data_IF_763101873911
#
_entry.id   IF_763101873911
#
_cell.length_a   1.000
_cell.length_b   1.000
_cell.length_c   1.000
_cell.angle_alpha   90.00
_cell.angle_beta   90.00
_cell.angle_gamma   90.00
#
_symmetry.space_group_name_H-M   'P 1'
#
loop_
_entity.id
_entity.type
_entity.pdbx_description
1 polymer ?
#
# COMPACT_ATOMS: atom_id res chain seq x y z
N UNK A 1 -8.90 -3.52 8.18
CA UNK A 1 -9.73 -3.03 7.56
C UNK A 1 -9.17 -2.49 6.31
N UNK A 2 -9.35 -2.51 5.36
CA UNK A 2 -8.98 -2.08 3.67
C UNK A 2 -9.86 -0.44 3.63
N UNK A 3 -9.30 0.68 3.41
CA UNK A 3 -9.76 1.65 3.09
C UNK A 3 -8.86 2.63 1.71
N UNK A 4 -9.51 3.23 1.09
CA UNK A 4 -8.80 3.84 -0.24
C UNK A 4 -8.96 5.23 0.50
N UNK A 5 -7.59 5.25 0.51
CA UNK A 5 -7.27 7.55 0.19
C UNK A 5 -8.09 7.66 -0.49
N UNK A 6 -8.39 9.45 -0.05
CA UNK A 6 -9.22 10.12 -0.95
C UNK A 6 -9.15 10.39 -2.12
N UNK A 7 -8.06 10.63 -2.81
CA UNK A 7 -7.89 10.79 -3.89
C UNK A 7 -8.25 9.06 -4.98
N UNK A 8 -7.68 8.05 -3.86
CA UNK A 8 -7.68 6.63 -4.33
C UNK A 8 -9.22 6.09 -4.45
N UNK A 9 -9.97 7.02 -3.71
CA UNK A 9 -11.35 6.68 -3.87
C UNK A 9 -12.35 7.57 -4.61
N UNK A 10 -11.75 8.82 -5.08
CA UNK A 10 -12.55 9.42 -6.46
C UNK A 10 -11.63 9.09 -7.33
N UNK A 11 -11.22 8.89 -7.81
CA UNK A 11 -10.89 7.91 -8.84
C UNK A 11 -11.40 5.96 -8.94
N UNK A 12 -11.58 5.76 -8.01
CA UNK A 12 -12.70 4.30 -8.19
C UNK A 12 -13.64 4.66 -8.31
N UNK A 13 -14.41 6.07 -7.27
CA UNK A 13 -15.79 6.12 -8.26
C UNK A 13 -16.31 6.69 -9.06
N UNK A 14 -15.19 7.21 -9.92
CA UNK A 14 -15.69 7.84 -11.17
C UNK A 14 -15.72 6.75 -12.34
N UNK A 15 -14.43 5.79 -12.04
CA UNK A 15 -14.25 4.77 -13.07
C UNK A 15 -15.60 4.16 -12.78
N UNK A 16 -16.00 3.82 -11.93
CA UNK A 16 -17.21 2.64 -11.97
C UNK A 16 -18.68 3.48 -12.06
N UNK A 17 -18.67 4.66 -12.59
CA UNK A 17 -19.72 5.38 -12.76
C UNK A 17 -19.39 5.56 -14.28
N UNK A 18 -18.11 5.21 -14.87
CA UNK A 18 -17.48 5.44 -16.55
C UNK A 18 -17.63 6.84 -17.04
N UNK A 19 -16.74 7.81 -15.57
CA UNK A 19 -16.22 9.34 -15.67
C UNK A 19 -14.63 9.17 -15.51
N UNK A 20 -13.50 8.86 -16.10
CA UNK A 20 -12.46 9.34 -16.09
C UNK A 20 -12.14 10.51 -15.03
N UNK A 21 -11.48 10.53 -13.94
CA UNK A 21 -11.51 11.98 -13.69
C UNK A 21 -9.48 11.80 -13.59
N UNK A 22 -9.04 12.74 -13.72
CA UNK A 22 -7.75 13.32 -13.72
C UNK A 22 -7.28 13.72 -12.59
N UNK A 23 -7.39 13.19 -11.59
CA UNK A 23 -7.22 14.52 -9.91
C UNK A 23 -6.40 14.86 -10.18
N UNK A 24 -5.27 14.89 -10.61
CA UNK A 24 -4.27 15.91 -11.06
C UNK A 24 -4.03 17.24 -11.67
N UNK A 25 -5.31 16.93 -12.61
CA UNK A 25 -5.74 18.16 -13.16
C UNK A 25 -6.30 18.92 -12.65
N UNK A 26 -7.21 18.16 -11.57
CA UNK A 26 -8.41 18.99 -10.45
C UNK A 26 -6.99 20.10 -9.50
N UNK A 27 -6.07 19.23 -8.69
CA UNK A 27 -5.62 19.71 -7.73
C UNK A 27 -4.82 21.18 -8.68
N UNK A 28 -4.98 21.01 -10.23
CA UNK A 28 -3.80 22.16 -10.68
C UNK A 28 -5.27 23.27 -11.04
N UNK A 29 -6.05 23.07 -11.50
CA UNK A 29 -6.89 23.75 -12.12
C UNK A 29 -7.62 24.49 -11.19
N UNK A 30 -8.21 23.71 -10.20
CA UNK A 30 -9.46 23.57 -8.84
C UNK A 30 -9.00 23.36 -7.96
N UNK A 31 -7.73 24.04 -7.48
CA UNK A 31 -6.90 23.78 -5.73
C UNK A 31 -7.92 23.77 -4.65
N UNK A 32 -8.64 24.64 -4.37
CA UNK A 32 -9.36 25.30 -3.23
C UNK A 32 -10.90 24.25 -3.01
N UNK A 33 -11.76 23.99 -4.28
CA UNK A 33 -12.55 23.17 -4.29
C UNK A 33 -12.21 21.74 -4.31
N UNK A 34 -11.34 21.22 -4.96
CA UNK A 34 -9.85 19.62 -4.61
C UNK A 34 -9.90 19.77 -2.95
N UNK A 35 -9.24 20.30 -2.73
CA UNK A 35 -8.90 20.69 -0.88
C UNK A 35 -10.47 20.81 -0.56
N UNK A 36 -11.64 21.28 -0.29
CA UNK A 36 -12.65 20.87 0.16
C UNK A 36 -13.20 19.71 0.26
N UNK A 37 -13.56 19.15 -1.66
CA UNK A 37 -13.52 17.62 -1.04
C UNK A 37 -12.43 16.63 -0.33
N UNK A 38 -11.59 17.09 -0.55
CA UNK A 38 -10.60 16.11 0.44
C UNK A 38 -10.38 16.29 1.83
N UNK A 39 -11.23 17.27 2.13
CA UNK A 39 -11.06 17.46 3.77
C UNK A 39 -12.56 17.02 4.12
N UNK A 40 -13.39 16.82 3.22
CA UNK A 40 -14.65 16.33 3.99
C UNK A 40 -14.40 15.00 3.79
N UNK A 41 -14.29 14.33 3.08
CA UNK A 41 -14.06 12.88 2.77
C UNK A 41 -12.71 12.45 3.64
N UNK A 42 -11.65 12.97 3.92
CA UNK A 42 -10.66 12.46 4.65
C UNK A 42 -10.94 12.59 5.78
N UNK A 43 -12.21 13.67 6.53
CA UNK A 43 -13.14 13.98 8.03
C UNK A 43 -13.86 12.56 8.59
N UNK A 44 -14.63 11.97 6.93
CA UNK A 44 -15.34 10.79 7.25
C UNK A 44 -14.72 9.81 7.66
N UNK A 45 -13.60 9.89 7.21
CA UNK A 45 -13.05 8.38 6.89
C UNK A 45 -12.02 8.29 8.00
N UNK A 46 -11.71 9.15 8.81
CA UNK A 46 -10.80 9.54 10.32
C UNK A 46 -12.41 8.81 11.01
N UNK A 47 -13.11 9.35 11.16
CA UNK A 47 -14.35 9.43 11.70
C UNK A 47 -14.56 7.20 11.70
N UNK A 48 -14.20 6.98 10.92
CA UNK A 48 -14.77 5.74 10.21
C UNK A 48 -13.38 4.72 10.92
N UNK A 49 -12.42 5.30 10.34
CA UNK A 49 -11.24 4.17 11.35
C UNK A 49 -11.21 4.08 12.59
N UNK A 50 -11.23 4.98 13.50
CA UNK A 50 -11.63 5.50 15.27
C UNK A 50 -12.75 4.07 15.14
N UNK A 51 -13.70 4.41 14.81
CA UNK A 51 -14.49 3.51 15.23
C UNK A 51 -14.82 1.97 14.66
N UNK A 52 -14.10 1.57 13.46
CA UNK A 52 -13.64 0.59 13.32
C UNK A 52 -12.87 -0.31 14.27
N UNK A 53 -12.09 0.93 14.76
CA UNK A 53 -10.85 0.30 15.94
C UNK A 53 -11.43 0.49 17.34
N UNK A 54 -12.56 1.08 17.67
CA UNK A 54 -12.82 0.92 18.79
C UNK A 54 -14.20 0.59 19.08
N UNK A 55 -14.91 0.25 18.34
CA UNK A 55 -16.08 -0.40 18.60
C UNK A 55 -16.33 -1.69 17.28
N UNK A 56 -15.41 -1.75 16.37
CA UNK A 56 -15.79 -2.70 15.21
C UNK A 56 -14.34 -3.81 15.61
N UNK A 57 -13.29 -3.70 16.55
CA UNK A 57 -12.67 -4.54 17.39
C UNK A 57 -11.72 -4.97 16.27
N UNK A 58 -11.25 -3.87 15.36
CA UNK A 58 -10.00 -4.35 13.72
C UNK A 58 -8.96 -3.36 14.75
N UNK A 59 -7.83 -4.56 14.42
CA UNK A 59 -6.54 -4.44 15.05
C UNK A 59 -5.79 -3.26 14.17
N UNK A 60 -6.49 -2.58 13.20
CA UNK A 60 -5.89 -1.30 12.27
C UNK A 60 -6.64 -1.17 10.76
N UNK A 61 -6.47 -0.55 10.06
CA UNK A 61 -6.05 -0.08 8.95
C UNK A 61 -5.18 -0.43 8.04
N UNK A 62 -5.83 -0.98 6.82
CA UNK A 62 -4.60 -1.03 5.52
C UNK A 62 -5.13 -0.09 4.59
N UNK A 63 -4.45 1.21 4.42
CA UNK A 63 -4.75 2.43 4.07
C UNK A 63 -3.76 2.15 2.67
N UNK A 64 -4.96 2.40 1.71
CA UNK A 64 -4.20 2.25 0.36
C UNK A 64 -4.08 3.52 -0.20
N UNK A 65 -3.36 4.16 -0.93
CA UNK A 65 -2.42 5.17 -1.77
C UNK A 65 -2.18 4.99 -3.07
N UNK A 66 -1.63 5.72 -3.71
CA UNK A 66 -1.11 5.76 -5.03
C UNK A 66 -0.37 7.07 -5.37
N UNK A 67 0.17 7.65 -6.75
CA UNK A 67 0.68 8.55 -6.71
C UNK A 67 1.42 8.39 -8.10
N UNK A 68 0.86 7.63 -8.64
CA UNK A 68 1.07 7.38 -10.24
C UNK A 68 0.48 8.20 -11.36
N UNK A 69 -0.27 9.11 -10.97
CA UNK A 69 -0.97 9.79 -11.69
C UNK A 69 -0.65 11.18 -11.77
N UNK A 70 0.19 11.36 -10.57
CA UNK A 70 0.91 12.66 -10.26
C UNK A 70 2.14 13.36 -10.78
N UNK A 71 2.74 12.62 -12.21
CA UNK A 71 3.47 13.20 -12.81
C UNK A 71 3.80 14.47 -13.31
N UNK A 72 2.89 15.05 -13.27
CA UNK A 72 2.52 16.36 -13.54
C UNK A 72 2.53 17.30 -12.25
N UNK A 73 2.33 16.72 -10.95
CA UNK A 73 2.87 17.57 -9.68
C UNK A 73 4.26 17.58 -9.23
N UNK A 74 4.41 18.27 -8.57
CA UNK A 74 6.03 18.56 -7.65
C UNK A 74 5.70 18.09 -6.40
N UNK A 75 6.62 17.49 -5.86
CA UNK A 75 6.85 16.45 -4.54
C UNK A 75 5.90 17.52 -2.74
N UNK A 76 6.13 19.14 -3.34
CA UNK A 76 5.69 19.96 -2.49
C UNK A 76 4.00 20.15 -2.75
N UNK A 77 3.39 20.51 -3.98
CA UNK A 77 2.06 20.40 -4.27
C UNK A 77 1.41 19.20 -3.72
N UNK A 78 2.04 17.94 -3.89
CA UNK A 78 1.51 16.93 -3.53
C UNK A 78 1.30 16.87 -1.99
N UNK A 79 2.58 17.58 -1.36
CA UNK A 79 2.68 17.40 0.07
C UNK A 79 1.41 18.24 0.90
N UNK A 80 1.33 19.45 0.15
CA UNK A 80 0.70 20.70 0.67
C UNK A 80 -1.37 20.01 0.24
N UNK A 81 -1.18 19.68 -0.81
CA UNK A 81 -2.93 19.56 -1.16
C UNK A 81 -3.35 18.06 -1.59
N UNK A 82 -2.60 16.95 -0.92
CA UNK A 82 -2.83 15.70 -1.08
C UNK A 82 -2.46 15.15 0.29
N UNK A 83 -1.47 14.84 0.67
CA UNK A 83 -0.73 14.24 1.84
C UNK A 83 -1.34 14.93 3.22
N UNK A 84 -1.60 15.86 3.62
CA UNK A 84 -2.72 15.79 4.92
C UNK A 84 -3.54 15.54 5.01
N UNK A 85 -4.33 14.69 4.20
CA UNK A 85 -5.64 14.11 3.74
C UNK A 85 -5.06 12.72 4.32
N UNK A 86 -4.41 12.63 3.32
CA UNK A 86 -4.05 11.26 3.53
C UNK A 86 -3.40 10.75 5.48
N UNK A 87 -2.81 11.27 5.94
CA UNK A 87 -2.28 11.14 6.77
C UNK A 87 -3.58 11.52 8.01
N UNK A 88 -4.54 12.58 7.85
CA UNK A 88 -5.10 12.59 9.05
C UNK A 88 -5.99 11.19 9.01
N UNK A 89 -6.08 10.55 8.01
CA UNK A 89 -6.69 8.76 8.24
C UNK A 89 -6.07 8.17 8.71
N UNK A 90 -4.52 8.29 8.97
CA UNK A 90 -3.82 7.33 9.73
C UNK A 90 -3.00 8.16 11.16
N UNK A 91 -3.79 9.06 11.52
CA UNK A 91 -3.48 9.21 12.46
C UNK A 91 -4.63 9.46 13.56
N UNK A 92 -5.93 9.64 12.81
CA UNK A 92 -6.83 8.95 13.58
C UNK A 92 -7.26 7.57 14.23
N UNK A 93 -6.49 7.05 13.20
CA UNK A 93 -6.50 5.20 13.42
C UNK A 93 -5.23 4.91 14.35
N UNK A 94 -4.25 5.47 14.60
CA UNK A 94 -3.03 5.85 15.15
C UNK A 94 -3.55 6.17 16.84
N UNK A 95 -4.60 7.33 16.70
CA UNK A 95 -4.90 8.26 18.21
C UNK A 95 -5.79 6.59 19.10
N UNK A 96 -6.78 5.86 17.57
CA UNK A 96 -7.80 4.81 18.19
C UNK A 96 -6.66 3.74 18.76
N UNK A 97 -5.40 3.61 18.61
CA UNK A 97 -5.14 2.59 19.33
C UNK A 97 -4.33 1.67 17.63
N UNK A 98 -4.80 2.11 16.81
CA UNK A 98 -4.77 0.99 15.39
C UNK A 98 -3.17 0.47 14.74
N UNK A 99 -3.05 -0.48 14.67
CA UNK A 99 -2.01 -0.81 14.03
C UNK A 99 -1.62 -1.04 12.98
N UNK A 100 -1.54 -0.02 12.34
CA UNK A 100 -2.01 0.85 10.89
C UNK A 100 -0.74 0.41 9.31
N UNK A 101 -1.23 -0.15 8.39
CA UNK A 101 -0.16 -0.42 7.02
C UNK A 101 -0.90 0.50 6.01
N UNK A 102 0.52 1.08 5.70
CA UNK A 102 0.13 1.75 4.46
C UNK A 102 0.81 0.82 3.18
N UNK A 103 -0.58 1.19 2.19
CA UNK A 103 -0.08 0.12 1.05
C UNK A 103 0.31 1.04 -0.27
N UNK A 104 1.35 1.32 -1.23
CA UNK A 104 1.27 1.71 -1.97
C UNK A 104 0.94 1.38 -3.45
N UNK A 105 0.02 1.44 -3.83
CA UNK A 105 -0.50 0.67 -4.81
C UNK A 105 -0.02 0.92 -6.09
N UNK A 106 1.17 -0.15 -6.80
CA UNK A 106 1.71 -0.13 -7.64
C UNK A 106 0.76 -0.72 -9.07
N UNK A 107 -0.47 -0.50 -9.61
CA UNK A 107 -1.25 -1.77 -10.46
C UNK A 107 -0.56 -0.74 -12.12
N UNK A 108 -1.11 -1.77 -12.51
CA UNK A 108 -0.98 -1.32 -13.96
C UNK A 108 0.97 -1.25 -14.46
N UNK A 109 1.18 -1.44 -13.71
CA UNK A 109 3.01 -1.55 -13.68
C UNK A 109 3.50 0.29 -13.93
N UNK A 110 2.61 0.84 -13.52
CA UNK A 110 3.29 2.05 -13.26
C UNK A 110 3.95 2.07 -12.22
N UNK A 111 4.85 3.75 -12.06
CA UNK A 111 5.53 3.69 -10.56
C UNK A 111 5.38 4.78 -10.12
N UNK A 112 5.12 4.68 -8.59
CA UNK A 112 5.05 5.75 -7.82
C UNK A 112 6.65 6.01 -7.28
N UNK A 113 6.07 7.43 -6.37
CA UNK A 113 6.85 8.42 -5.80
C UNK A 113 6.80 8.21 -4.28
N UNK A 114 7.62 6.82 -4.07
CA UNK A 114 7.88 6.03 -2.68
C UNK A 114 8.55 7.19 -1.93
N UNK A 115 8.99 7.70 -1.94
CA UNK A 115 9.94 8.85 -1.00
C UNK A 115 9.14 9.92 -0.32
N UNK A 116 7.72 10.07 -1.01
CA UNK A 116 6.57 11.05 -0.98
C UNK A 116 5.92 10.56 0.52
N UNK A 117 5.98 9.44 0.95
CA UNK A 117 5.31 8.41 2.06
C UNK A 117 6.39 7.85 3.05
N UNK A 118 7.61 8.59 3.48
CA UNK A 118 8.51 8.18 3.74
C UNK A 118 8.27 8.71 4.98
N UNK A 119 7.47 9.29 5.63
CA UNK A 119 7.02 10.69 6.80
C UNK A 119 5.70 9.76 7.39
N UNK A 120 5.20 8.88 6.72
CA UNK A 120 3.43 9.08 6.92
C UNK A 120 3.52 7.84 7.86
N UNK A 121 2.48 8.31 9.16
CA UNK A 121 2.30 7.82 10.63
C UNK A 121 2.06 6.19 10.77
N UNK A 122 3.22 5.32 9.34
CA UNK A 122 2.38 3.86 9.61
C UNK A 122 3.08 3.42 10.37
N UNK A 123 2.68 1.85 10.83
CA UNK A 123 3.57 1.04 11.60
C UNK A 123 4.57 0.11 10.66
N UNK A 124 3.62 -0.20 9.20
CA UNK A 124 4.23 -1.07 8.30
C UNK A 124 3.55 -0.77 6.83
N UNK A 125 4.32 -0.98 5.88
CA UNK A 125 4.45 -0.72 4.51
C UNK A 125 4.04 -1.63 3.57
N UNK A 126 3.32 -1.71 2.47
CA UNK A 126 3.19 -2.33 1.34
C UNK A 126 3.69 -1.69 0.57
N UNK A 127 4.53 -1.63 -0.62
CA UNK A 127 4.19 -1.49 -2.33
C UNK A 127 4.55 -2.90 -3.26
N UNK A 128 4.07 -2.92 -4.97
CA UNK A 128 4.82 -3.20 -5.28
C UNK A 128 6.50 -3.28 -5.60
N UNK A 129 7.44 -3.90 -4.75
CA UNK A 129 9.15 -4.00 -4.97
C UNK A 129 9.02 -4.11 -6.33
N UNK A 130 8.82 -4.85 -7.08
CA UNK A 130 9.37 -6.00 -8.17
C UNK A 130 8.86 -4.99 -9.10
N UNK A 131 7.90 -3.89 -9.44
CA UNK A 131 7.36 -2.86 -10.07
C UNK A 131 8.38 -1.73 -10.07
N UNK A 132 8.23 -1.46 -8.84
CA UNK A 132 9.52 -0.24 -8.56
C UNK A 132 10.78 -0.21 -8.36
N UNK A 133 11.15 -1.53 -8.49
CA UNK A 133 12.73 -1.53 -8.96
C UNK A 133 12.91 -1.23 -6.96
N UNK A 134 12.60 -1.06 -6.27
CA UNK A 134 12.63 -1.20 -4.66
C UNK A 134 12.56 -2.37 -4.12
N UNK A 135 13.82 -3.09 -3.62
CA UNK A 135 13.30 -4.10 -2.59
C UNK A 135 13.28 -4.03 -1.53
N UNK A 136 12.78 -4.48 -0.66
CA UNK A 136 12.45 -4.91 0.89
C UNK A 136 13.07 -4.63 1.62
N UNK A 137 14.85 -4.97 1.71
CA UNK A 137 15.78 -4.18 2.12
C UNK A 137 16.37 -2.68 2.14
N UNK A 138 15.63 -2.71 0.59
CA UNK A 138 15.91 -0.85 0.17
C UNK A 138 14.48 0.10 1.07
N UNK A 139 13.37 -0.77 0.50
CA UNK A 139 12.36 -0.09 1.42
C UNK A 139 12.52 -0.09 2.68
N UNK A 140 13.15 -0.54 3.30
CA UNK A 140 13.67 -0.78 5.24
C UNK A 140 14.05 0.64 5.34
N UNK A 141 14.89 0.42 4.38
CA UNK A 141 15.97 2.02 4.63
C UNK A 141 15.27 3.01 3.97
N UNK A 142 14.69 3.62 3.02
CA UNK A 142 13.72 4.56 2.69
C UNK A 142 12.32 4.98 3.90
N UNK A 143 12.39 3.88 4.52
CA UNK A 143 10.99 4.04 5.50
C UNK A 143 11.41 3.71 6.67
N UNK A 144 12.72 4.58 6.95
CA UNK A 144 13.01 4.80 8.26
C UNK A 144 13.43 3.52 9.29
N UNK A 145 13.53 2.27 8.91
CA UNK A 145 13.35 0.53 9.22
C UNK A 145 12.20 0.48 9.90
N UNK A 146 10.77 1.14 9.85
CA UNK A 146 9.25 0.36 9.62
C UNK A 146 9.47 -1.28 9.52
N UNK A 147 8.33 -2.01 9.50
CA UNK A 147 8.13 -3.02 8.77
C UNK A 147 7.43 -3.03 7.52
N UNK A 148 7.96 -4.26 6.58
CA UNK A 148 7.91 -4.13 5.15
C UNK A 148 7.01 -5.06 5.48
N UNK A 149 6.54 -5.40 3.88
CA UNK A 149 5.32 -6.28 3.55
C UNK A 149 5.13 -6.48 1.94
N UNK A 150 5.65 -7.86 1.39
CA UNK A 150 6.01 -8.39 0.11
C UNK A 150 6.91 -9.24 0.07
N UNK A 151 7.65 -8.84 -1.62
CA UNK A 151 8.68 -9.99 -1.58
C UNK A 151 8.36 -10.23 -3.00
N UNK A 152 7.07 -10.97 -2.77
CA UNK A 152 6.25 -11.47 -3.92
C UNK A 152 5.83 -10.88 -5.08
N UNK A 153 5.75 -11.04 -6.29
CA UNK A 153 4.92 -10.29 -7.59
C UNK A 153 3.71 -10.59 -7.30
N UNK A 154 2.63 -10.26 -8.08
CA UNK A 154 1.45 -9.75 -8.12
C UNK A 154 1.06 -10.29 -9.49
N UNK A 155 1.48 -10.61 -10.52
CA UNK A 155 1.13 -11.10 -11.68
C UNK A 155 0.87 -12.68 -12.00
N UNK A 156 -0.18 -12.95 -12.82
CA UNK A 156 -0.01 -14.46 -13.47
C UNK A 156 1.61 -14.81 -13.91
N UNK A 157 2.22 -14.03 -14.40
CA UNK A 157 4.14 -14.34 -14.51
C UNK A 157 4.53 -14.69 -13.50
N UNK A 158 4.24 -14.09 -12.25
CA UNK A 158 5.14 -14.59 -11.27
C UNK A 158 5.35 -15.73 -10.61
N UNK A 159 6.53 -16.01 -9.62
CA UNK A 159 6.74 -17.15 -9.25
C UNK A 159 5.42 -17.68 -7.89
N UNK A 160 4.53 -16.86 -7.69
CA UNK A 160 3.35 -16.96 -6.46
C UNK A 160 1.86 -17.30 -7.47
N UNK A 161 1.88 -17.20 -8.79
CA UNK A 161 0.77 -17.54 -9.66
C UNK A 161 1.49 -19.12 -10.18
N UNK A 162 2.87 -19.30 -11.06
CA UNK A 162 2.93 -20.18 -12.20
C UNK A 162 4.11 -21.32 -11.34
N UNK A 163 4.64 -20.75 -10.14
CA UNK A 163 5.01 -21.65 -9.63
C UNK A 163 4.83 -22.94 -8.75
N UNK A 164 6.15 -23.93 -9.14
CA UNK A 164 5.57 -25.39 -8.19
C UNK A 164 6.63 -25.19 -6.64
N UNK A 165 6.00 -26.19 -6.10
CA UNK A 165 6.81 -26.38 -4.65
C UNK A 165 8.12 -25.75 -4.33
N UNK A 166 9.26 -26.22 -5.38
CA UNK A 166 10.68 -25.77 -5.32
C UNK A 166 10.79 -24.57 -5.40
N UNK A 167 10.03 -23.68 -6.48
CA UNK A 167 10.35 -22.50 -6.90
C UNK A 167 10.22 -21.57 -5.99
N UNK A 168 8.69 -22.02 -5.56
CA UNK A 168 7.66 -20.79 -4.25
C UNK A 168 8.82 -20.89 -3.38
N UNK A 169 9.35 -22.23 -2.71
CA UNK A 169 10.37 -22.43 -1.77
C UNK A 169 11.65 -21.74 -1.85
N UNK A 170 12.36 -21.96 -3.24
CA UNK A 170 13.31 -20.80 -3.42
C UNK A 170 13.29 -19.83 -3.47
N UNK A 171 12.22 -19.27 -4.18
CA UNK A 171 12.01 -17.43 -4.02
C UNK A 171 11.43 -16.84 -2.92
N UNK A 172 11.18 -17.93 -1.64
CA UNK A 172 10.76 -17.31 -0.45
C UNK A 172 11.99 -17.25 0.40
N UNK A 173 13.32 -17.84 0.10
CA UNK A 173 14.55 -18.07 0.90
C UNK A 173 15.10 -16.82 0.15
N UNK A 174 15.11 -17.15 -0.91
CA UNK A 174 15.55 -15.13 -1.86
C UNK A 174 15.40 -14.42 -1.06
N UNK A 175 14.06 -13.72 -1.27
CA UNK A 175 13.51 -12.38 -0.23
C UNK A 175 13.69 -12.81 1.37
N UNK A 176 14.04 -13.49 1.90
CA UNK A 176 14.14 -13.65 3.41
C UNK A 176 15.56 -13.44 3.34
N UNK A 177 16.50 -14.07 2.39
CA UNK A 177 17.86 -13.74 2.55
C UNK A 177 18.35 -12.16 2.23
N UNK A 178 17.80 -11.44 1.41
CA UNK A 178 17.63 -10.03 0.43
C UNK A 178 16.90 -8.95 1.86
N UNK A 179 15.80 -9.36 2.20
CA UNK A 179 15.05 -8.73 3.42
C UNK A 179 15.49 -9.07 4.83
N UNK A 180 16.05 -10.14 5.17
CA UNK A 180 16.46 -10.38 6.37
C UNK A 180 15.35 -11.05 7.05
N UNK A 181 15.08 -11.78 8.36
CA UNK A 181 14.03 -12.37 9.33
C UNK A 181 12.87 -11.34 10.26
N UNK A 182 13.64 -10.00 10.20
CA UNK A 182 13.33 -8.98 11.33
C UNK A 182 12.36 -7.82 10.58
N UNK A 183 11.08 -7.41 11.09
CA UNK A 183 10.36 -6.26 10.35
C UNK A 183 10.09 -6.70 9.06
N UNK A 184 10.05 -8.23 8.43
CA UNK A 184 9.59 -8.47 7.52
C UNK A 184 8.31 -9.56 7.37
N UNK A 185 7.20 -8.91 6.63
CA UNK A 185 5.74 -10.04 6.09
C UNK A 185 6.14 -10.63 4.88
N UNK A 186 6.33 -11.39 4.91
CA UNK A 186 6.17 -12.26 3.09
C UNK A 186 4.47 -12.14 2.92
N UNK A 187 4.61 -11.49 1.63
CA UNK A 187 3.40 -11.48 0.79
C UNK A 187 3.46 -10.90 -0.57
N UNK A 188 2.80 -10.57 -1.12
CA UNK A 188 2.31 -10.27 -3.03
C UNK A 188 3.12 -8.76 -2.70
N UNK A 189 2.89 -8.09 -3.80
CA UNK A 189 3.47 -6.96 -3.58
C UNK A 189 2.09 -5.85 -3.90
N UNK A 190 1.00 -7.02 -4.50
CA UNK A 190 -0.51 -6.09 -4.72
C UNK A 190 -1.21 -7.62 -4.31
N UNK A 191 -2.47 -6.95 -4.99
CA UNK A 191 -3.73 -8.41 -5.29
C UNK A 191 -3.16 -9.07 -5.99
N UNK A 192 -2.90 -10.51 -5.90
CA UNK A 192 -3.07 -11.65 -6.87
C UNK A 192 -4.03 -12.05 -7.40
N UNK A 193 -3.75 -12.73 -8.85
CA UNK A 193 -4.95 -13.15 -9.57
C UNK A 193 -6.32 -14.22 -8.30
N UNK A 194 -6.80 -13.74 -8.72
CA UNK A 194 -7.81 -14.52 -7.92
C UNK A 194 -8.23 -16.34 -8.04
N UNK A 195 -7.53 -16.78 -8.85
CA UNK A 195 -7.52 -18.33 -9.28
C UNK A 195 -5.71 -18.83 -8.47
N UNK A 196 -5.19 -17.79 -8.19
CA UNK A 196 -3.86 -18.77 -7.53
C UNK A 196 -4.01 -19.69 -7.01
N UNK A 197 -3.52 -20.77 -6.85
CA UNK A 197 -3.55 -22.15 -5.97
C UNK A 197 -3.71 -21.79 -4.80
N UNK A 198 -4.61 -22.28 -3.91
CA UNK A 198 -3.91 -21.91 -2.07
C UNK A 198 -2.47 -22.83 -1.59
N UNK A 199 -2.52 -23.47 -2.31
CA UNK A 199 -1.18 -24.21 -1.85
C UNK A 199 -0.37 -23.90 -2.47
N UNK A 200 -0.09 -22.98 -3.10
CA UNK A 200 1.19 -21.71 -3.14
C UNK A 200 1.45 -20.83 -1.99
N UNK A 201 0.28 -20.55 -0.94
CA UNK A 201 0.40 -19.69 -0.05
C UNK A 201 0.69 -20.59 1.41
N UNK A 202 0.37 -21.76 1.04
CA UNK A 202 0.58 -22.73 2.37
C UNK A 202 2.29 -22.68 1.77
N UNK A 203 3.18 -23.19 0.76
CA UNK A 203 4.24 -23.34 0.30
C UNK A 203 5.48 -21.94 0.67
N UNK A 204 4.79 -21.11 0.32
CA UNK A 204 5.71 -19.79 1.29
C UNK A 204 5.62 -20.00 2.56
N UNK A 205 4.32 -20.01 3.38
CA UNK A 205 4.39 -20.16 4.70
C UNK A 205 5.49 -21.20 5.30
N UNK A 206 5.37 -22.67 4.35
CA UNK A 206 6.18 -24.22 5.00
C UNK A 206 7.58 -23.79 4.47
N UNK A 207 8.17 -22.87 3.79
CA UNK A 207 9.10 -22.33 3.45
C UNK A 207 9.85 -21.34 4.25
N UNK A 208 8.86 -20.23 4.95
CA UNK A 208 9.03 -19.28 6.09
C UNK A 208 9.32 -19.59 7.40
N UNK A 209 8.65 -21.15 7.69
CA UNK A 209 9.19 -21.62 8.88
C UNK A 209 10.35 -22.39 9.22
N UNK A 210 10.70 -22.84 7.88
CA UNK A 210 12.61 -23.46 7.66
C UNK A 210 13.20 -22.17 8.11
N UNK A 211 13.28 -21.42 6.96
CA UNK A 211 13.84 -20.17 6.65
C UNK A 211 13.94 -18.92 7.51
N UNK A 212 12.91 -18.41 7.90
CA UNK A 212 13.01 -17.45 8.59
C UNK A 212 13.85 -17.33 9.77
N UNK A 213 14.23 -18.32 10.66
CA UNK A 213 14.84 -18.14 12.12
C UNK A 213 15.73 -17.82 12.21
#
# INVERSE_FOLDING_TARGET
YNLFAVPRTIEFMQASLGYPVDIASWIQDYPEETAHVFDVISKDYAELAKALIEEGGVDGIYLSVNNISYDRLTEDIYKKLVAPYEVRILEAANEAGGSNILHICGYHGFHNHLEWYRDYPFKAVNWAAKVEGVLLKEGKALFHGKAVIGGFGQTEKDVIYTGNKKEIEEETKNILDEAGTTGVVLGADCTIPRDTDVNHLAWVREAADRYGK
#
